data_IF_392355230258
#
_entry.id   IF_392355230258
#
_cell.length_a   1.000
_cell.length_b   1.000
_cell.length_c   1.000
_cell.angle_alpha   90.00
_cell.angle_beta   90.00
_cell.angle_gamma   90.00
#
_symmetry.space_group_name_H-M   'P 1'
#
loop_
_entity.id
_entity.type
_entity.pdbx_description
1 polymer ?
#
# COMPACT_ATOMS: atom_id res chain seq x y z
N UNK A 1 13.88 10.28 16.86
CA UNK A 1 15.08 9.16 16.42
C UNK A 1 16.10 9.21 17.47
N UNK A 2 17.01 9.97 18.32
CA UNK A 2 17.83 9.59 19.12
C UNK A 2 17.77 8.63 19.86
N UNK A 3 16.74 8.81 21.01
CA UNK A 3 16.78 7.43 21.37
C UNK A 3 16.40 6.05 21.38
N UNK A 4 16.19 5.78 19.94
CA UNK A 4 16.31 4.26 18.97
C UNK A 4 17.93 4.32 19.04
N UNK A 5 18.71 5.70 18.40
CA UNK A 5 20.05 5.67 18.53
C UNK A 5 20.82 4.78 19.25
N UNK A 6 20.41 5.65 21.05
CA UNK A 6 21.38 5.15 21.62
C UNK A 6 20.71 4.24 22.22
N UNK A 7 19.87 3.76 22.09
CA UNK A 7 19.11 2.15 22.04
C UNK A 7 19.68 1.07 21.09
N UNK A 8 20.21 1.74 20.12
CA UNK A 8 20.99 0.55 18.81
C UNK A 8 19.91 0.27 17.74
N UNK A 9 18.78 0.38 18.17
CA UNK A 9 17.18 -0.34 17.39
C UNK A 9 17.31 0.26 15.91
N UNK A 10 17.38 -0.71 15.11
CA UNK A 10 17.18 -0.42 13.80
C UNK A 10 15.79 0.07 13.31
N UNK A 11 15.97 1.31 12.42
CA UNK A 11 14.48 1.89 12.10
C UNK A 11 14.33 2.41 10.78
N UNK A 12 13.58 2.41 9.88
CA UNK A 12 12.75 3.24 8.76
C UNK A 12 11.66 3.89 9.24
N UNK A 13 12.20 5.20 8.90
CA UNK A 13 10.86 6.28 9.28
C UNK A 13 10.94 6.97 8.13
N UNK A 14 9.69 7.44 7.51
CA UNK A 14 9.28 8.20 6.13
C UNK A 14 9.12 9.76 7.11
N UNK A 15 10.11 10.07 6.29
CA UNK A 15 10.20 11.83 6.84
C UNK A 15 9.03 12.63 6.21
N UNK A 16 8.84 13.75 6.64
CA UNK A 16 7.94 15.07 6.30
C UNK A 16 8.83 15.57 5.00
N UNK A 17 8.89 15.70 3.55
CA UNK A 17 9.48 16.77 2.99
C UNK A 17 9.41 18.47 3.36
N UNK A 18 10.21 18.63 4.21
CA UNK A 18 10.49 20.10 4.63
C UNK A 18 11.49 20.99 3.27
N UNK A 19 11.05 22.33 3.41
CA UNK A 19 11.73 23.32 2.27
C UNK A 19 13.27 22.76 1.95
N UNK A 20 13.92 22.37 2.81
CA UNK A 20 15.38 22.71 3.02
C UNK A 20 15.59 21.35 2.30
N UNK A 21 15.11 20.04 2.70
CA UNK A 21 15.29 18.68 2.26
C UNK A 21 14.63 18.65 1.22
N UNK A 22 13.76 19.44 0.79
CA UNK A 22 13.06 19.28 -0.98
C UNK A 22 14.59 20.26 -1.75
N UNK A 23 15.32 20.84 -1.37
CA UNK A 23 15.95 21.13 -2.01
C UNK A 23 17.59 20.63 -2.03
N UNK A 24 17.67 19.97 -0.99
CA UNK A 24 18.92 18.73 -1.30
C UNK A 24 18.68 17.61 -2.09
N UNK A 25 17.36 17.30 -2.35
CA UNK A 25 16.94 16.23 -3.29
C UNK A 25 16.68 16.61 -4.74
N UNK A 26 16.06 17.93 -4.57
CA UNK A 26 16.81 18.26 -6.40
C UNK A 26 18.02 18.80 -6.14
N UNK A 27 18.74 18.88 -6.02
CA UNK A 27 20.17 18.75 -5.99
C UNK A 27 20.92 17.04 -6.50
N UNK A 28 20.12 15.93 -5.89
CA UNK A 28 20.67 15.24 -5.90
C UNK A 28 21.35 14.38 -7.28
N UNK A 29 22.22 14.04 -7.18
CA UNK A 29 22.68 13.06 -8.63
C UNK A 29 22.34 11.93 -8.36
N UNK A 30 23.20 10.55 -8.97
CA UNK A 30 22.86 9.25 -9.22
C UNK A 30 22.00 8.73 -8.50
N UNK A 31 20.49 8.96 -9.53
CA UNK A 31 19.21 8.56 -9.75
C UNK A 31 19.48 6.90 -10.16
N UNK A 32 19.15 5.53 -9.48
CA UNK A 32 19.07 4.50 -9.80
C UNK A 32 17.62 4.03 -10.34
N UNK A 33 17.43 3.87 -11.44
CA UNK A 33 16.32 3.49 -12.33
C UNK A 33 15.78 2.25 -11.56
N UNK A 34 15.15 1.69 -10.86
CA UNK A 34 14.77 0.35 -10.19
C UNK A 34 13.36 -0.54 -11.38
N UNK A 35 12.51 0.41 -12.12
CA UNK A 35 11.27 0.31 -12.75
C UNK A 35 11.24 1.37 -13.43
N UNK A 36 10.45 1.31 -14.57
CA UNK A 36 10.07 2.27 -15.36
C UNK A 36 9.13 3.34 -14.79
N UNK A 37 9.99 4.59 -14.55
CA UNK A 37 9.31 5.39 -13.58
C UNK A 37 9.11 5.17 -12.26
N UNK A 38 9.66 4.79 -11.74
CA UNK A 38 10.36 4.58 -10.34
C UNK A 38 12.07 4.73 -10.38
N UNK A 39 12.02 5.15 -9.37
CA UNK A 39 14.08 6.14 -9.24
C UNK A 39 14.26 5.87 -7.86
N UNK A 40 15.30 5.43 -7.18
CA UNK A 40 15.92 5.41 -5.73
C UNK A 40 17.22 6.11 -5.83
N UNK A 41 17.19 7.34 -4.53
CA UNK A 41 19.00 7.69 -4.40
C UNK A 41 19.01 7.44 -2.99
N UNK A 42 20.10 7.73 -3.03
CA UNK A 42 20.51 7.75 -1.53
C UNK A 42 21.45 9.17 -1.51
N UNK A 43 21.37 9.44 0.08
CA UNK A 43 21.37 10.98 0.53
C UNK A 43 21.90 10.63 2.08
N UNK A 44 22.54 11.89 1.90
CA UNK A 44 23.45 11.86 3.58
C UNK A 44 23.04 13.44 3.57
N UNK A 45 22.27 13.59 4.79
CA UNK A 45 21.58 15.01 5.02
C UNK A 45 21.33 14.90 6.57
N UNK A 46 21.54 16.31 7.19
CA UNK A 46 21.52 16.51 8.49
C UNK A 46 20.55 17.96 8.55
N UNK A 47 19.25 17.73 9.22
CA UNK A 47 17.99 18.81 9.61
C UNK A 47 18.71 19.59 10.67
N UNK A 48 17.79 20.86 10.62
CA UNK A 48 17.93 21.40 11.86
C UNK A 48 17.69 20.61 13.44
N UNK A 49 18.30 20.83 13.91
CA UNK A 49 17.71 20.14 15.72
C UNK A 49 18.47 18.71 15.31
N UNK A 50 18.90 17.91 14.38
CA UNK A 50 19.87 16.82 14.64
C UNK A 50 20.90 16.92 14.87
N UNK A 51 21.43 15.94 15.63
CA UNK A 51 22.80 16.02 16.55
C UNK A 51 23.76 15.56 15.35
N UNK A 52 23.03 14.71 14.50
CA UNK A 52 23.92 14.13 13.77
C UNK A 52 23.61 13.77 11.95
N UNK A 53 24.34 13.50 11.20
CA UNK A 53 24.02 13.35 9.60
C UNK A 53 23.40 11.92 10.03
N UNK A 54 22.27 11.69 8.81
CA UNK A 54 21.56 10.79 8.90
C UNK A 54 21.52 10.18 7.11
N UNK A 55 21.31 8.65 7.23
CA UNK A 55 21.18 8.41 5.91
C UNK A 55 19.41 8.20 5.53
N UNK A 56 19.44 9.21 4.29
CA UNK A 56 18.36 8.81 3.51
C UNK A 56 18.18 8.10 2.62
N UNK A 57 16.84 7.66 2.50
CA UNK A 57 16.48 6.85 0.78
C UNK A 57 15.33 7.88 0.10
N UNK A 58 15.87 8.28 -0.83
CA UNK A 58 15.00 8.94 -1.56
C UNK A 58 14.34 8.01 -2.81
N UNK A 59 13.45 8.15 -2.77
CA UNK A 59 11.95 7.09 -3.82
C UNK A 59 11.34 8.39 -4.84
N UNK A 60 11.84 8.63 -6.14
CA UNK A 60 10.48 9.44 -6.91
C UNK A 60 9.56 8.48 -7.99
N UNK A 61 8.94 8.73 -7.68
CA UNK A 61 7.91 7.79 -9.10
C UNK A 61 7.29 9.16 -10.11
N UNK A 62 7.20 8.71 -11.61
CA UNK A 62 6.90 9.46 -12.66
C UNK A 62 5.05 9.13 -12.43
N UNK A 63 5.03 10.76 -12.23
CA UNK A 63 3.04 10.79 -11.99
C UNK A 63 2.84 10.71 -13.55
N UNK A 64 2.11 10.08 -14.03
CA UNK A 64 1.41 10.40 -15.49
C UNK A 64 -0.14 11.01 -15.01
N UNK A 65 0.15 12.94 -15.24
CA UNK A 65 -1.11 13.60 -15.44
C UNK A 65 -2.38 13.27 -16.36
N UNK A 66 -2.74 12.43 -15.42
CA UNK A 66 -4.28 12.34 -16.09
C UNK A 66 -5.20 13.94 -16.10
N UNK A 67 -5.18 14.34 -17.20
CA UNK A 67 -5.74 15.72 -17.59
C UNK A 67 -7.41 14.90 -17.36
N UNK A 68 -7.79 15.21 -16.06
CA UNK A 68 -9.45 14.85 -16.37
C UNK A 68 -9.96 16.21 -15.38
N UNK A 69 -10.76 16.93 -16.13
CA UNK A 69 -11.29 18.44 -15.19
C UNK A 69 -12.20 17.59 -14.04
N UNK A 70 -11.86 17.55 -12.71
CA UNK A 70 -12.40 17.47 -11.52
C UNK A 70 -11.05 17.20 -10.16
N UNK A 71 -11.01 17.76 -9.32
CA UNK A 71 -10.77 17.74 -8.12
C UNK A 71 -9.76 16.58 -7.92
N UNK A 72 -8.33 16.83 -8.24
CA UNK A 72 -7.35 15.42 -7.52
C UNK A 72 -8.25 15.74 -6.21
N UNK A 73 -8.10 14.51 -5.42
CA UNK A 73 -8.32 14.79 -3.85
C UNK A 73 -6.56 14.03 -3.39
N UNK A 74 -5.63 14.66 -3.68
CA UNK A 74 -4.29 14.32 -3.08
C UNK A 74 -4.83 14.01 -1.63
N UNK A 75 -4.32 12.63 -1.53
CA UNK A 75 -4.04 11.76 0.31
C UNK A 75 -2.90 12.85 0.67
N UNK A 76 -2.27 13.20 0.11
CA UNK A 76 -1.52 14.25 0.92
C UNK A 76 -1.01 15.53 0.27
N UNK A 77 -2.44 16.49 0.77
CA UNK A 77 -2.48 18.01 0.19
C UNK A 77 -1.52 18.76 0.06
N UNK A 78 0.26 18.11 0.49
CA UNK A 78 1.36 19.02 0.61
C UNK A 78 2.25 18.43 -0.10
N UNK A 79 2.23 17.72 -0.64
CA UNK A 79 3.13 17.13 -1.53
C UNK A 79 3.10 17.49 -3.37
N UNK A 80 4.15 18.82 -3.11
CA UNK A 80 4.20 19.01 -4.86
C UNK A 80 4.82 18.07 -5.62
N UNK A 81 3.33 18.10 -6.26
CA UNK A 81 4.46 17.41 -7.62
C UNK A 81 5.16 18.27 -8.56
N UNK A 82 6.76 18.24 -7.84
CA UNK A 82 7.47 18.85 -8.83
C UNK A 82 8.35 17.69 -9.86
N UNK A 83 8.04 18.64 -11.19
CA UNK A 83 8.04 18.09 -12.54
C UNK A 83 7.99 16.69 -12.55
N UNK A 84 6.77 16.57 -12.26
CA UNK A 84 5.99 15.15 -12.73
C UNK A 84 6.60 13.91 -11.94
N UNK A 85 7.39 14.33 -11.06
CA UNK A 85 7.78 13.26 -10.15
C UNK A 85 7.23 13.61 -8.67
N UNK A 86 6.56 12.43 -7.94
CA UNK A 86 6.62 12.30 -7.04
C UNK A 86 7.77 11.63 -5.65
N UNK A 87 7.51 12.14 -4.48
CA UNK A 87 8.85 12.03 -4.10
C UNK A 87 8.46 11.55 -2.42
N UNK A 88 9.14 10.56 -1.86
CA UNK A 88 8.84 9.73 -0.94
C UNK A 88 10.19 10.09 -0.26
N UNK A 89 10.96 9.87 1.11
CA UNK A 89 12.02 10.23 1.17
C UNK A 89 11.82 8.85 3.13
N UNK A 90 12.91 8.51 2.94
CA UNK A 90 13.29 7.23 4.18
C UNK A 90 14.14 7.39 5.18
N UNK A 91 14.18 7.88 6.26
CA UNK A 91 15.40 8.15 6.70
C UNK A 91 15.67 6.54 7.86
N UNK A 92 16.92 6.50 7.92
CA UNK A 92 17.39 4.88 8.07
C UNK A 92 18.69 4.96 8.53
N UNK A 93 18.84 4.01 9.88
CA UNK A 93 20.12 3.08 10.10
C UNK A 93 20.40 1.93 9.97
N UNK A 94 19.60 1.19 9.02
CA UNK A 94 19.83 -0.17 8.63
C UNK A 94 20.65 0.15 7.72
N UNK A 95 22.14 -0.46 7.73
CA UNK A 95 23.04 -1.18 6.48
C UNK A 95 22.97 -2.05 5.54
N UNK A 96 21.54 -1.90 4.85
CA UNK A 96 20.83 -2.36 3.70
C UNK A 96 21.17 -1.71 2.41
N UNK A 97 21.08 -2.28 1.43
CA UNK A 97 20.63 -1.46 0.10
C UNK A 97 19.45 -0.93 -0.21
N UNK A 98 19.17 0.23 -0.77
CA UNK A 98 18.61 0.81 -0.68
C UNK A 98 16.98 0.29 -1.21
N UNK A 99 17.29 -0.48 -2.04
CA UNK A 99 16.12 -1.26 -2.64
C UNK A 99 15.81 -2.20 -2.02
N UNK A 100 16.30 -2.88 -0.56
CA UNK A 100 15.78 -3.51 0.12
C UNK A 100 14.77 -2.61 1.70
N UNK A 101 15.28 -1.32 1.30
CA UNK A 101 14.85 -0.52 2.64
C UNK A 101 13.34 -0.23 2.14
N UNK A 102 13.59 0.62 0.31
CA UNK A 102 12.16 0.54 -0.21
C UNK A 102 11.23 -0.63 -0.47
N UNK A 103 11.82 -1.64 -0.44
CA UNK A 103 11.26 -3.17 -0.31
C UNK A 103 10.31 -3.18 1.17
N UNK A 104 11.35 -2.76 1.84
CA UNK A 104 10.82 -3.12 3.61
C UNK A 104 9.70 -2.27 3.48
N UNK A 105 9.35 -1.27 3.35
CA UNK A 105 8.63 0.53 3.55
C UNK A 105 6.98 0.05 3.01
N UNK A 106 7.46 -0.82 1.12
CA UNK A 106 6.44 -1.03 0.75
C UNK A 106 5.65 -2.16 0.77
N UNK A 107 6.44 -3.10 1.49
CA UNK A 107 5.49 -4.45 2.39
C UNK A 107 4.65 -4.08 3.82
N UNK A 108 5.30 -2.88 4.17
CA UNK A 108 4.56 -2.88 5.33
C UNK A 108 2.71 -1.91 5.16
N UNK A 109 3.08 -0.94 3.77
CA UNK A 109 2.05 -0.28 2.96
C UNK A 109 1.35 -1.48 2.40
N UNK A 110 1.77 -3.00 1.87
CA UNK A 110 0.64 -4.17 1.90
C UNK A 110 0.11 -4.36 2.74
N UNK A 111 0.62 -4.91 3.90
CA UNK A 111 0.19 -4.93 5.21
C UNK A 111 -1.31 -4.03 6.18
N UNK A 112 -0.93 -2.95 5.77
CA UNK A 112 -1.73 -1.64 6.28
C UNK A 112 -3.19 -1.95 5.36
N UNK A 113 -2.92 -1.98 4.22
CA UNK A 113 -4.23 -2.34 2.42
C UNK A 113 -4.96 -3.53 3.05
N UNK A 114 -3.90 -4.82 3.53
CA UNK A 114 -4.82 -5.72 3.85
C UNK A 114 -5.58 -5.53 5.12
N UNK A 115 -4.92 -5.06 6.27
CA UNK A 115 -5.69 -4.97 7.11
C UNK A 115 -7.16 -4.21 6.78
N UNK A 116 -7.04 -3.15 5.82
CA UNK A 116 -8.25 -1.99 5.79
C UNK A 116 -9.13 -2.99 5.32
N UNK A 117 -8.75 -3.81 4.43
CA UNK A 117 -9.56 -4.88 3.44
C UNK A 117 -10.20 -6.08 4.45
N UNK A 118 -9.44 -6.31 5.32
CA UNK A 118 -10.32 -7.09 6.47
C UNK A 118 -11.01 -6.27 7.00
N UNK A 119 -10.88 -5.31 7.65
CA UNK A 119 -12.00 -4.31 7.63
C UNK A 119 -13.19 -4.20 7.20
N UNK A 120 -12.80 -3.85 5.87
CA UNK A 120 -13.86 -3.33 4.96
C UNK A 120 -14.80 -4.50 4.48
N UNK A 121 -14.21 -5.34 3.90
CA UNK A 121 -15.09 -6.47 3.28
C UNK A 121 -15.19 -7.49 3.87
N UNK A 122 -14.54 -8.11 5.14
CA UNK A 122 -14.87 -8.88 6.08
C UNK A 122 -15.39 -8.88 7.46
N UNK A 123 -15.80 -7.33 7.72
CA UNK A 123 -16.28 -7.05 8.57
C UNK A 123 -15.39 -6.94 10.34
N UNK A 124 -13.92 -6.99 9.97
CA UNK A 124 -13.38 -7.31 11.55
C UNK A 124 -13.36 -6.68 12.46
N UNK A 125 -13.47 -5.36 12.15
CA UNK A 125 -14.06 -4.57 13.31
C UNK A 125 -15.67 -4.43 13.72
N UNK A 126 -17.02 -4.75 13.44
CA UNK A 126 -18.01 -5.05 13.22
C UNK A 126 -18.23 -6.18 14.07
N UNK A 127 -17.54 -6.99 14.59
CA UNK A 127 -17.98 -7.99 15.61
C UNK A 127 -18.36 -7.76 16.92
N UNK A 128 -19.21 -8.19 17.06
CA UNK A 128 -20.42 -7.51 18.21
C UNK A 128 -20.56 -8.70 19.40
N UNK A 129 -19.70 -9.54 19.20
CA UNK A 129 -19.97 -10.77 20.33
C UNK A 129 -19.44 -10.41 21.80
N UNK A 130 -20.05 -10.90 22.60
CA UNK A 130 -19.95 -10.88 24.04
C UNK A 130 -18.91 -11.67 24.77
N UNK A 131 -19.01 -12.77 23.64
CA UNK A 131 -17.95 -13.97 24.32
C UNK A 131 -16.68 -13.86 23.64
N UNK A 132 -15.64 -13.87 24.28
CA UNK A 132 -13.95 -13.85 23.77
C UNK A 132 -13.93 -14.99 22.69
N UNK A 133 -14.29 -16.11 23.32
CA UNK A 133 -13.96 -17.24 22.43
C UNK A 133 -14.80 -17.22 20.82
N UNK A 134 -16.20 -16.83 21.29
CA UNK A 134 -17.02 -16.68 19.88
C UNK A 134 -16.95 -15.83 19.12
N UNK A 135 -16.01 -14.44 19.33
CA UNK A 135 -15.01 -13.58 18.73
C UNK A 135 -13.82 -13.64 18.33
N UNK A 136 -12.65 -14.85 18.81
CA UNK A 136 -11.68 -15.52 18.13
C UNK A 136 -12.12 -16.54 16.74
N UNK A 137 -13.47 -17.25 17.21
CA UNK A 137 -13.82 -18.24 16.11
C UNK A 137 -14.53 -17.23 14.91
N UNK A 138 -14.73 -16.24 15.08
CA UNK A 138 -15.31 -15.30 14.24
C UNK A 138 -13.94 -14.52 12.94
N UNK A 139 -13.09 -14.31 13.98
CA UNK A 139 -11.83 -13.75 13.08
C UNK A 139 -10.88 -14.61 12.74
N UNK A 140 -11.11 -15.88 13.10
CA UNK A 140 -10.59 -16.85 12.44
C UNK A 140 -11.35 -17.34 10.87
N UNK A 141 -12.51 -17.53 11.04
CA UNK A 141 -13.02 -17.62 9.65
C UNK A 141 -12.83 -16.24 8.86
N UNK A 142 -13.00 -15.20 9.06
CA UNK A 142 -12.51 -14.18 8.25
C UNK A 142 -11.46 -14.29 7.78
N UNK A 143 -10.03 -14.31 8.59
CA UNK A 143 -8.65 -14.71 8.04
C UNK A 143 -8.78 -16.23 7.13
N UNK A 144 -9.94 -17.07 7.43
CA UNK A 144 -9.56 -17.96 6.23
C UNK A 144 -10.15 -17.66 5.18
N UNK A 145 -11.30 -17.28 5.08
CA UNK A 145 -11.76 -16.42 3.77
C UNK A 145 -10.85 -15.64 2.86
N UNK A 146 -10.40 -14.85 3.58
CA UNK A 146 -9.72 -13.97 3.39
C UNK A 146 -8.27 -14.52 2.47
N UNK A 147 -8.00 -15.77 3.28
CA UNK A 147 -6.60 -16.59 2.35
C UNK A 147 -7.56 -17.26 1.57
N UNK A 148 -8.35 -17.70 1.40
CA UNK A 148 -8.81 -18.22 0.01
C UNK A 148 -9.13 -17.60 -0.99
N UNK A 149 -9.73 -16.16 -0.76
CA UNK A 149 -9.78 -15.26 -1.11
C UNK A 149 -8.52 -14.87 -2.42
N UNK A 150 -7.22 -14.81 -1.57
CA UNK A 150 -6.17 -14.58 -1.74
C UNK A 150 -5.56 -15.68 -2.55
N UNK A 151 -5.76 -16.68 -2.43
CA UNK A 151 -5.36 -17.97 -3.24
C UNK A 151 -6.43 -17.81 -4.67
N UNK A 152 -7.64 -17.90 -4.48
CA UNK A 152 -8.35 -17.65 -5.88
C UNK A 152 -7.50 -16.73 -6.62
N UNK A 153 -7.21 -15.82 -6.04
CA UNK A 153 -7.04 -13.96 -6.76
C UNK A 153 -5.69 -14.66 -8.03
N UNK A 154 -4.46 -15.45 -6.93
CA UNK A 154 -3.24 -16.11 -7.47
C UNK A 154 -3.49 -17.22 -8.28
N UNK A 155 -4.52 -18.40 -8.10
CA UNK A 155 -4.21 -19.66 -8.82
C UNK A 155 -5.00 -19.16 -10.04
N UNK A 156 -6.34 -18.81 -9.55
CA UNK A 156 -7.34 -18.68 -11.02
C UNK A 156 -6.80 -17.68 -11.72
N UNK A 157 -7.37 -16.48 -11.37
CA UNK A 157 -7.36 -14.67 -11.68
C UNK A 157 -6.25 -14.39 -12.37
N UNK A 158 -4.80 -14.82 -11.69
CA UNK A 158 -3.43 -14.62 -12.29
C UNK A 158 -3.48 -12.90 -12.39
N UNK A 159 -3.81 -11.97 -12.10
CA UNK A 159 -4.14 -10.88 -12.39
C UNK A 159 -2.87 -10.08 -11.53
N UNK A 160 -1.85 -9.65 -12.57
CA UNK A 160 -0.40 -8.66 -11.57
C UNK A 160 -1.45 -7.54 -10.86
N UNK A 161 -2.49 -7.38 -10.85
CA UNK A 161 -2.95 -5.66 -10.25
C UNK A 161 -4.02 -6.69 -8.82
N UNK A 162 -3.73 -6.61 -7.45
CA UNK A 162 -4.62 -7.34 -6.43
C UNK A 162 -5.62 -6.51 -6.38
N UNK A 163 -7.08 -6.87 -6.74
CA UNK A 163 -8.11 -5.88 -6.57
C UNK A 163 -8.61 -6.18 -5.30
N UNK A 164 -9.65 -5.78 -4.83
CA UNK A 164 -10.04 -5.85 -3.38
C UNK A 164 -11.85 -7.04 -3.37
N UNK A 165 -12.03 -7.50 -2.25
CA UNK A 165 -13.16 -8.40 -2.68
C UNK A 165 -14.18 -7.59 -2.92
N UNK A 166 -13.97 -6.40 -2.50
CA UNK A 166 -15.72 -5.53 -3.35
C UNK A 166 -15.77 -5.35 -4.81
N UNK A 167 -14.06 -5.43 -5.54
CA UNK A 167 -14.01 -5.13 -6.79
C UNK A 167 -14.19 -6.36 -7.57
N UNK A 168 -13.60 -7.28 -6.78
CA UNK A 168 -14.17 -9.25 -6.96
C UNK A 168 -15.31 -9.34 -7.24
N UNK A 169 -16.15 -9.46 -6.44
CA UNK A 169 -17.74 -9.35 -6.18
C UNK A 169 -18.56 -8.69 -7.39
N UNK A 170 -18.06 -7.17 -7.64
CA UNK A 170 -18.33 -6.47 -8.98
C UNK A 170 -17.89 -7.41 -9.94
N UNK A 171 -17.29 -7.86 -10.25
CA UNK A 171 -16.51 -8.07 -11.73
C UNK A 171 -17.10 -9.95 -11.97
N UNK A 172 -16.76 -10.43 -11.14
CA UNK A 172 -16.67 -12.18 -10.97
C UNK A 172 -17.80 -12.66 -10.10
N UNK A 173 -18.36 -12.22 -8.89
CA UNK A 173 -19.83 -13.11 -8.41
C UNK A 173 -20.93 -12.44 -8.50
N UNK A 174 -20.63 -11.42 -9.07
CA UNK A 174 -21.99 -10.82 -9.52
C UNK A 174 -22.71 -10.65 -10.95
N UNK A 175 -22.68 -12.03 -11.17
CA UNK A 175 -23.43 -12.47 -12.36
C UNK A 175 -24.66 -12.50 -12.24
N UNK A 176 -25.07 -11.96 -13.78
CA UNK A 176 -26.83 -11.79 -14.08
C UNK A 176 -27.41 -13.65 -14.34
N UNK A 177 -28.25 -13.84 -13.66
CA UNK A 177 -29.21 -14.89 -13.75
C UNK A 177 -30.64 -14.57 -14.47
N UNK A 178 -31.04 -15.46 -14.91
CA UNK A 178 -32.81 -15.50 -15.22
C UNK A 178 -33.15 -16.75 -15.18
N UNK A 179 -34.22 -16.69 -14.60
CA UNK A 179 -35.03 -17.85 -14.10
C UNK A 179 -35.90 -18.34 -15.46
N UNK A 180 -36.01 -19.63 -15.83
CA UNK A 180 -36.65 -20.23 -16.83
C UNK A 180 -37.60 -21.21 -16.35
N UNK A 181 -38.56 -21.13 -16.76
CA UNK A 181 -39.90 -21.91 -16.19
C UNK A 181 -40.19 -22.89 -17.03
N UNK A 182 -40.14 -24.02 -17.34
CA UNK A 182 -40.66 -24.92 -18.20
C UNK A 182 -41.72 -26.02 -17.47
N UNK A 183 -42.76 -26.32 -18.26
CA UNK A 183 -43.75 -27.15 -17.43
C UNK A 183 -43.41 -28.32 -16.73
N UNK A 184 -42.04 -28.68 -16.97
CA UNK A 184 -41.57 -29.62 -16.07
C UNK A 184 -40.22 -29.51 -15.15
N UNK A 185 -39.28 -28.66 -15.37
CA UNK A 185 -38.45 -27.96 -14.85
C UNK A 185 -38.18 -26.38 -14.59
N UNK A 186 -37.59 -26.44 -13.56
CA UNK A 186 -37.42 -24.69 -13.22
C UNK A 186 -35.40 -24.81 -13.61
N UNK A 187 -34.99 -24.08 -14.91
CA UNK A 187 -33.71 -23.91 -14.96
C UNK A 187 -32.79 -22.37 -14.58
N UNK A 188 -32.07 -22.35 -13.60
CA UNK A 188 -31.21 -21.07 -14.08
C UNK A 188 -30.50 -20.61 -14.99
N UNK A 189 -30.57 -19.47 -15.98
CA UNK A 189 -29.56 -19.56 -16.95
C UNK A 189 -28.77 -18.37 -16.35
N UNK A 190 -27.35 -19.04 -16.50
CA UNK A 190 -26.23 -17.37 -16.45
C UNK A 190 -26.17 -17.23 -17.23
N UNK A 191 -26.15 -15.56 -17.03
CA UNK A 191 -25.67 -14.53 -18.79
C UNK A 191 -23.89 -14.07 -18.60
#
# INVERSE_FOLDING_TARGET
MGILEGKRIPYIIAARLTQPLQRTIYQATGWWALETGLELAELHYQAAGWETERRLIVVRQSVKRKSAPGKTLSLFADDPDIQGWRYGVFVTRLDLPMVEVWRTCRGRADCENRIKELKADFGLDAFNMRDFWATEAALGFAMLAYNLISLFRQAVLRSRIQHTLSTLHGLILAIGASWHQDASQNRLMLS
#
